data_IF_717761829253
#
_entry.id   IF_717761829253
#
_cell.length_a   1.000
_cell.length_b   1.000
_cell.length_c   1.000
_cell.angle_alpha   90.00
_cell.angle_beta   90.00
_cell.angle_gamma   90.00
#
_symmetry.space_group_name_H-M   'P 1'
#
loop_
_entity.id
_entity.type
_entity.pdbx_description
1 polymer ?
#
# COMPACT_ATOMS: atom_id res chain seq x y z
N UNK A 1 17.41 -0.44 4.06
CA UNK A 1 15.57 -0.59 3.62
C UNK A 1 14.68 -2.09 4.57
N UNK A 2 15.69 -2.90 4.53
CA UNK A 2 14.72 -4.12 5.63
C UNK A 2 13.87 -3.56 7.01
N UNK A 3 14.13 -2.46 7.59
CA UNK A 3 13.41 -1.89 8.64
C UNK A 3 12.50 -1.26 7.96
N UNK A 4 12.37 -0.85 7.57
CA UNK A 4 11.72 -0.04 6.29
C UNK A 4 10.25 -0.42 5.58
N UNK A 5 10.61 -1.99 5.65
CA UNK A 5 10.15 -2.87 4.83
C UNK A 5 8.96 -3.60 5.76
N UNK A 6 9.77 -3.78 6.67
CA UNK A 6 9.12 -4.15 8.00
C UNK A 6 8.05 -3.53 8.72
N UNK A 7 8.39 -2.18 8.92
CA UNK A 7 7.60 -0.83 9.09
C UNK A 7 6.02 -0.56 8.08
N UNK A 8 6.91 -0.97 7.02
CA UNK A 8 5.50 -1.00 5.68
C UNK A 8 4.45 -2.11 6.06
N UNK A 9 5.24 -3.43 6.17
CA UNK A 9 4.65 -4.71 6.25
C UNK A 9 4.23 -4.40 7.64
N UNK A 10 3.78 -4.05 8.35
CA UNK A 10 3.77 -3.69 10.00
C UNK A 10 2.72 -2.54 9.42
N UNK A 11 2.66 -1.49 8.96
CA UNK A 11 1.43 -0.69 9.15
C UNK A 11 0.38 -1.03 7.96
N UNK A 12 0.89 -2.15 7.06
CA UNK A 12 -0.63 -2.26 6.02
C UNK A 12 -0.98 -3.74 6.87
N UNK A 13 -0.41 -4.18 7.99
CA UNK A 13 -1.39 -6.07 8.74
C UNK A 13 -2.40 -4.98 9.55
N UNK A 14 -1.47 -3.37 10.24
CA UNK A 14 -2.72 -2.42 10.95
C UNK A 14 -3.64 -2.46 9.94
N UNK A 15 -3.90 -1.91 8.96
CA UNK A 15 -4.67 -1.55 8.20
C UNK A 15 -5.74 -2.82 7.74
N UNK A 16 -5.50 -3.83 7.36
CA UNK A 16 -6.24 -5.32 7.37
C UNK A 16 -7.20 -5.18 8.35
N UNK A 17 -6.37 -5.06 9.88
CA UNK A 17 -6.50 -4.92 11.08
C UNK A 17 -8.16 -4.13 11.45
N UNK A 18 -7.96 -3.20 10.98
CA UNK A 18 -9.07 -2.00 10.95
C UNK A 18 -10.06 -2.31 10.01
N UNK A 19 -10.31 -3.23 9.33
CA UNK A 19 -11.11 -3.36 8.06
C UNK A 19 -12.25 -4.56 8.89
N UNK A 20 -11.82 -4.80 9.66
CA UNK A 20 -12.88 -6.09 10.28
C UNK A 20 -13.87 -5.35 11.30
N UNK A 21 -13.65 -4.08 11.33
CA UNK A 21 -15.29 -3.23 11.54
C UNK A 21 -16.25 -2.68 10.29
N UNK A 22 -15.57 -2.78 9.00
CA UNK A 22 -16.03 -2.20 7.92
C UNK A 22 -17.10 -3.36 7.12
N UNK A 23 -18.26 -3.04 6.57
CA UNK A 23 -18.78 -4.07 5.49
C UNK A 23 -18.69 -4.61 4.59
N UNK A 24 -18.03 -3.61 3.94
CA UNK A 24 -17.06 -4.23 2.57
C UNK A 24 -15.67 -4.62 2.95
N UNK A 25 -14.92 -4.68 4.40
CA UNK A 25 -13.68 -4.89 4.27
C UNK A 25 -12.80 -5.87 4.08
N UNK A 26 -13.50 -7.01 3.48
CA UNK A 26 -12.78 -8.02 2.39
C UNK A 26 -12.07 -7.86 1.52
N UNK A 27 -12.59 -7.10 0.79
CA UNK A 27 -11.56 -5.85 -0.38
C UNK A 27 -10.66 -5.58 0.14
N UNK A 28 -10.94 -4.57 0.84
CA UNK A 28 -9.71 -3.88 1.73
C UNK A 28 -8.73 -4.59 2.03
N UNK A 29 -8.89 -5.87 3.36
CA UNK A 29 -8.12 -6.10 3.22
C UNK A 29 -7.26 -7.14 2.38
N UNK A 30 -7.57 -8.03 1.14
CA UNK A 30 -7.01 -8.04 0.35
C UNK A 30 -6.18 -6.77 -0.42
N UNK A 31 -6.87 -5.66 -1.02
CA UNK A 31 -5.91 -4.36 -1.10
C UNK A 31 -5.15 -3.83 -0.53
N UNK A 32 -4.71 -4.45 1.35
CA UNK A 32 -3.43 -3.61 2.01
C UNK A 32 -2.75 -4.91 1.95
N UNK A 33 -3.53 -6.11 2.47
CA UNK A 33 -2.72 -7.20 2.34
C UNK A 33 -1.79 -8.03 1.49
N UNK A 34 -1.92 -7.39 -0.11
CA UNK A 34 -0.92 -7.71 -0.86
C UNK A 34 0.27 -6.99 -1.09
N UNK A 35 0.45 -5.74 -0.63
CA UNK A 35 1.61 -5.07 -0.10
C UNK A 35 2.02 -5.52 1.07
N UNK A 36 1.13 -5.95 2.14
CA UNK A 36 1.50 -6.51 3.70
C UNK A 36 2.86 -7.61 3.37
N UNK A 37 2.39 -8.68 2.38
CA UNK A 37 3.04 -9.44 1.97
C UNK A 37 4.65 -9.64 1.76
N UNK A 38 4.35 -8.46 0.32
CA UNK A 38 5.35 -7.90 -0.18
C UNK A 38 6.66 -7.34 0.50
N UNK A 39 5.91 -6.55 1.74
CA UNK A 39 6.96 -6.04 2.18
C UNK A 39 7.48 -6.48 3.58
N UNK A 40 6.74 -7.70 3.80
CA UNK A 40 7.29 -8.63 4.49
C UNK A 40 8.73 -9.44 3.95
N UNK A 41 8.19 -10.15 3.14
CA UNK A 41 8.86 -11.18 2.44
C UNK A 41 10.57 -10.02 1.41
N UNK A 42 10.42 -8.75 1.47
CA UNK A 42 10.82 -7.77 1.00
C UNK A 42 11.99 -7.82 2.48
N UNK A 43 11.56 -7.51 3.36
CA UNK A 43 12.16 -7.22 4.93
C UNK A 43 12.85 -9.01 5.08
N UNK A 44 12.14 -9.56 4.87
CA UNK A 44 12.92 -10.93 5.27
C UNK A 44 14.29 -11.05 3.88
N UNK A 45 13.83 -11.57 3.01
CA UNK A 45 14.68 -12.27 1.78
C UNK A 45 14.25 -11.03 0.26
N UNK A 46 14.88 -10.04 0.33
CA UNK A 46 14.61 -8.93 -0.63
C UNK A 46 14.49 -9.24 -2.10
N UNK A 47 15.28 -10.33 -2.49
CA UNK A 47 16.07 -11.09 -3.51
C UNK A 47 14.23 -11.40 -4.05
N UNK A 48 13.83 -11.95 -3.13
CA UNK A 48 12.53 -12.83 -3.96
C UNK A 48 11.43 -11.73 -4.24
N UNK A 49 11.55 -10.76 -3.51
CA UNK A 49 10.73 -9.40 -4.83
C UNK A 49 11.41 -8.37 -5.60
N UNK A 50 12.47 -8.50 -5.47
CA UNK A 50 13.74 -7.58 -6.25
C UNK A 50 14.08 -8.10 -7.64
N UNK A 51 13.87 -9.85 -7.32
CA UNK A 51 14.06 -10.28 -8.74
C UNK A 51 12.99 -11.32 -9.42
N UNK A 52 13.13 -11.06 -10.89
CA UNK A 52 12.28 -12.44 -11.52
C UNK A 52 11.05 -11.80 -11.68
N UNK A 53 10.00 -12.97 -11.04
CA UNK A 53 8.71 -13.16 -11.27
C UNK A 53 8.21 -11.75 -10.11
N UNK A 54 9.12 -11.95 -8.74
CA UNK A 54 8.64 -11.08 -8.24
C UNK A 54 8.98 -9.62 -7.92
N UNK A 55 9.80 -8.81 -8.81
CA UNK A 55 10.54 -7.70 -9.60
C UNK A 55 8.92 -7.58 -10.37
N UNK A 56 8.70 -8.47 -10.93
CA UNK A 56 7.25 -8.01 -12.57
C UNK A 56 6.46 -8.02 -11.04
N UNK A 57 5.79 -8.71 -10.34
CA UNK A 57 4.58 -8.54 -9.72
C UNK A 57 4.62 -7.56 -8.50
N UNK A 58 5.64 -6.97 -8.28
CA UNK A 58 6.08 -5.49 -7.37
C UNK A 58 5.24 -4.46 -8.65
N UNK A 59 6.03 -4.13 -9.60
CA UNK A 59 5.54 -3.19 -10.40
C UNK A 59 4.33 -3.57 -10.96
N UNK A 60 3.66 -4.61 -11.50
CA UNK A 60 1.98 -4.25 -11.57
C UNK A 60 1.23 -4.03 -10.65
N UNK A 61 1.71 -4.19 -8.87
CA UNK A 61 1.36 -3.90 -7.82
C UNK A 61 1.35 -2.46 -7.61
N UNK A 62 2.67 -1.72 -8.10
CA UNK A 62 2.61 -0.09 -8.05
C UNK A 62 2.06 0.07 -8.71
N UNK A 63 2.10 -0.10 -10.38
CA UNK A 63 1.11 0.50 -11.46
C UNK A 63 -0.31 0.35 -11.15
N UNK A 64 -1.16 -0.74 -10.50
CA UNK A 64 -2.11 -1.19 -10.29
C UNK A 64 -2.46 -0.11 -8.72
N UNK A 65 -1.99 0.24 -7.53
CA UNK A 65 -1.55 1.01 -6.76
C UNK A 65 -1.94 2.57 -7.19
N UNK A 66 -0.93 2.76 -8.15
CA UNK A 66 -1.15 4.29 -8.74
C UNK A 66 -2.60 4.53 -9.34
N UNK A 67 -2.72 3.91 -10.48
CA UNK A 67 -4.06 3.91 -10.80
C UNK A 67 -5.77 3.75 -9.99
N UNK A 68 -5.23 2.79 -8.94
CA UNK A 68 -6.12 2.80 -8.19
C UNK A 68 -6.15 4.16 -7.09
N UNK A 69 -5.35 4.64 -6.69
CA UNK A 69 -4.92 6.18 -6.43
C UNK A 69 -5.60 7.31 -7.10
N UNK A 70 -5.94 7.25 -8.18
CA UNK A 70 -6.74 8.19 -9.09
C UNK A 70 -7.79 7.71 -9.09
N UNK A 71 -8.63 6.40 -8.94
CA UNK A 71 -9.46 6.10 -9.41
C UNK A 71 -10.43 6.35 -7.37
N UNK A 72 -9.40 6.24 -6.84
CA UNK A 72 -10.37 6.47 -4.94
C UNK A 72 -10.18 8.03 -4.21
N UNK A 73 -9.67 8.91 -6.00
CA UNK A 73 -8.99 9.87 -5.41
C UNK A 73 -10.66 10.89 -4.41
N UNK A 74 -9.82 11.46 -3.39
CA UNK A 74 -11.44 11.83 -2.56
C UNK A 74 -11.83 13.51 -3.16
N UNK A 75 -13.22 13.58 -3.99
CA UNK A 75 -13.41 14.49 -4.46
C UNK A 75 -13.65 15.79 -3.12
N UNK A 76 -13.90 15.57 -2.27
CA UNK A 76 -14.20 16.16 -1.13
C UNK A 76 -13.29 17.40 -0.65
N UNK A 77 -13.24 18.92 -0.61
CA UNK A 77 -12.28 19.82 -0.21
C UNK A 77 -11.97 19.31 0.98
N UNK A 78 -10.84 19.41 1.41
CA UNK A 78 -10.01 18.75 2.88
C UNK A 78 -10.21 17.95 3.44
N UNK A 79 -10.21 16.43 2.88
CA UNK A 79 -10.11 15.16 2.84
C UNK A 79 -8.87 14.90 3.71
N UNK A 80 -7.75 15.49 3.71
CA UNK A 80 -6.96 15.30 4.67
C UNK A 80 -7.11 15.33 6.08
N UNK A 81 -7.95 16.35 6.50
CA UNK A 81 -8.28 17.06 7.54
C UNK A 81 -9.29 15.70 8.34
N UNK A 82 -8.43 15.44 9.33
CA UNK A 82 -8.86 14.64 10.16
C UNK A 82 -10.38 14.46 10.95
N UNK A 83 -11.10 15.82 11.21
CA UNK A 83 -12.57 15.81 11.14
C UNK A 83 -13.41 15.41 10.03
N UNK A 84 -12.65 15.41 8.68
CA UNK A 84 -13.23 14.93 7.63
C UNK A 84 -12.92 13.30 7.06
N UNK A 85 -11.77 12.72 7.15
CA UNK A 85 -11.77 11.45 6.70
C UNK A 85 -12.09 10.83 8.20
N UNK A 86 -12.04 11.08 9.59
CA UNK A 86 -12.67 10.53 10.63
C UNK A 86 -14.05 9.85 10.11
N UNK A 87 -14.86 10.78 9.25
CA UNK A 87 -16.31 10.43 9.33
C UNK A 87 -17.04 9.96 8.05
N UNK A 88 -16.16 10.63 6.99
CA UNK A 88 -16.42 9.95 5.63
C UNK A 88 -15.42 8.77 5.10
N UNK A 89 -16.21 7.68 4.61
CA UNK A 89 -15.26 6.47 4.64
C UNK A 89 -14.47 6.74 3.36
N UNK A 90 -15.12 7.01 2.04
CA UNK A 90 -14.45 7.55 0.51
C UNK A 90 -13.13 8.91 0.97
N UNK A 91 -13.14 9.52 1.40
CA UNK A 91 -11.50 10.23 2.22
C UNK A 91 -10.87 9.28 3.24
N UNK A 92 -11.22 8.53 3.82
CA UNK A 92 -10.57 7.41 4.27
C UNK A 92 -9.65 6.23 3.42
N UNK A 93 -10.66 5.98 2.81
CA UNK A 93 -9.83 5.06 1.76
C UNK A 93 -9.03 5.49 1.31
N UNK A 94 -9.38 6.98 0.11
CA UNK A 94 -8.64 7.15 -0.83
C UNK A 94 -7.04 7.63 -0.30
N UNK A 95 -6.92 7.69 1.61
CA UNK A 95 -6.03 8.19 2.09
C UNK A 95 -5.38 7.06 2.18
N UNK A 96 -6.31 5.96 2.61
CA UNK A 96 -5.93 4.03 2.72
C UNK A 96 -4.81 3.93 1.66
N UNK A 97 -5.17 4.47 0.27
CA UNK A 97 -4.73 3.91 -0.98
C UNK A 97 -3.95 4.62 -1.39
N UNK A 98 -3.64 6.50 -1.30
CA UNK A 98 -2.29 6.81 -0.84
C UNK A 98 -1.30 6.56 -0.25
N UNK A 99 -1.17 6.23 0.75
CA UNK A 99 -0.17 5.34 1.72
C UNK A 99 -0.06 4.43 1.27
N UNK A 100 -0.64 3.22 1.07
CA UNK A 100 -0.19 2.21 0.53
C UNK A 100 0.34 2.04 -0.68
N UNK A 101 0.04 3.06 -1.72
CA UNK A 101 0.69 3.70 -2.89
C UNK A 101 2.32 4.11 -2.93
N UNK A 102 2.41 4.80 -1.68
CA UNK A 102 3.48 5.17 -1.21
C UNK A 102 4.64 4.05 -0.34
N UNK A 103 4.16 3.28 -0.09
CA UNK A 103 4.62 2.47 0.84
C UNK A 103 4.95 1.55 -0.29
N UNK A 104 4.61 0.78 -1.62
CA UNK A 104 4.92 0.17 -2.50
C UNK A 104 5.96 0.89 -3.39
N UNK A 105 5.94 1.89 -3.65
CA UNK A 105 6.93 3.02 -4.17
C UNK A 105 8.33 2.91 -3.49
N UNK A 106 8.28 3.15 -2.33
CA UNK A 106 9.34 3.18 -0.92
C UNK A 106 10.05 1.49 -1.55
N UNK A 107 9.04 0.40 -1.78
CA UNK A 107 9.44 -1.29 -1.93
C UNK A 107 10.10 -1.22 -3.24
N UNK A 108 10.04 -0.25 -3.90
CA UNK A 108 10.14 -0.17 -5.44
C UNK A 108 11.92 0.85 -6.14
N UNK A 109 11.42 1.50 -4.89
CA UNK A 109 12.79 2.57 -4.87
C UNK A 109 14.27 1.67 -5.71
N UNK A 110 14.98 0.80 -4.78
CA UNK A 110 16.14 0.48 -5.15
C UNK A 110 16.42 -0.33 -6.48
N UNK A 111 15.13 -0.62 -6.97
CA UNK A 111 15.24 -1.01 -8.29
C UNK A 111 15.42 -0.33 -9.43
N UNK A 112 14.42 1.11 -8.94
CA UNK A 112 14.52 2.27 -10.09
C UNK A 112 15.96 3.01 -10.02
N UNK A 113 16.44 2.89 -8.77
CA UNK A 113 18.02 3.68 -8.38
C UNK A 113 18.58 3.15 -9.30
N UNK A 114 19.15 1.33 -8.73
CA UNK A 114 20.15 0.78 -9.29
C UNK A 114 19.86 1.07 -11.30
N UNK A 115 20.64 1.90 -11.55
CA UNK A 115 21.24 1.91 -13.14
C UNK A 115 22.00 0.87 -12.87
N UNK A 116 22.20 0.19 -14.32
CA UNK A 116 22.81 -1.63 -14.26
C UNK A 116 24.32 -0.80 -14.59
#
# INVERSE_FOLDING_TARGET
>A
MRIVYGIICTLMLLFVGVQYNDPDGSLWMLIYGVPAILAGLAAWRPAIVHQGIGRAALLVCVALAVAGTLYYWPAMPGFWNMKVWWVEETAREGLGVMIMTTGLIILALPMLLRRG
#
